data_IF_609777500862
#
_entry.id   IF_609777500862
#
_cell.length_a   1.000
_cell.length_b   1.000
_cell.length_c   1.000
_cell.angle_alpha   90.00
_cell.angle_beta   90.00
_cell.angle_gamma   90.00
#
_symmetry.space_group_name_H-M   'P 1'
#
loop_
_entity.id
_entity.type
_entity.pdbx_description
1 polymer ?
#
# COMPACT_ATOMS: atom_id res chain seq x y z
N UNK A 1 -4.40 17.71 16.80
CA UNK A 1 -4.83 18.89 16.06
C UNK A 1 -6.57 18.26 15.87
N UNK A 2 -7.24 19.00 16.58
CA UNK A 2 -8.90 18.78 16.66
C UNK A 2 -10.02 19.18 15.59
N UNK A 3 -9.13 19.86 14.10
CA UNK A 3 -9.55 20.46 13.11
C UNK A 3 -8.94 19.91 11.80
N UNK A 4 -9.65 19.48 10.91
CA UNK A 4 -9.17 18.94 9.90
C UNK A 4 -9.03 20.01 9.02
N UNK A 5 -9.29 21.38 9.43
CA UNK A 5 -9.43 22.46 8.28
C UNK A 5 -8.68 23.86 9.02
N UNK A 6 -8.36 25.03 8.09
CA UNK A 6 -7.85 26.00 8.34
C UNK A 6 -8.52 27.04 7.40
N UNK A 7 -8.91 28.57 8.28
CA UNK A 7 -9.07 29.26 7.15
C UNK A 7 -8.11 29.84 6.37
N UNK A 8 -8.26 30.26 4.78
CA UNK A 8 -7.46 30.56 3.86
C UNK A 8 -6.52 31.88 4.61
N UNK A 9 -7.23 32.94 5.40
CA UNK A 9 -6.75 33.93 5.72
C UNK A 9 -5.47 34.00 6.73
N UNK A 10 -5.51 32.34 7.79
CA UNK A 10 -4.55 32.12 8.96
C UNK A 10 -3.67 31.54 8.03
N UNK A 11 -3.60 30.59 7.10
CA UNK A 11 -2.54 30.20 5.84
C UNK A 11 -1.72 31.51 5.60
N UNK A 12 -2.47 32.05 4.46
CA UNK A 12 -1.73 33.61 3.80
C UNK A 12 -1.10 33.78 5.36
N UNK A 13 -1.34 34.21 6.12
CA UNK A 13 -0.38 35.16 7.58
C UNK A 13 0.46 34.26 7.64
N UNK A 14 0.62 32.79 8.13
CA UNK A 14 1.30 31.66 8.39
C UNK A 14 2.30 31.37 6.96
N UNK A 15 2.18 31.46 5.94
CA UNK A 15 2.81 31.33 5.20
C UNK A 15 3.32 32.35 4.68
N UNK A 16 3.42 34.32 4.49
CA UNK A 16 3.67 34.89 4.35
C UNK A 16 3.24 34.71 2.73
N UNK A 17 2.20 34.51 1.95
CA UNK A 17 1.72 34.46 0.68
C UNK A 17 0.46 35.03 0.55
N UNK A 18 0.16 35.60 -0.65
CA UNK A 18 -0.93 36.01 -1.36
C UNK A 18 -2.11 35.01 -1.79
N UNK A 19 -3.34 35.20 -1.47
CA UNK A 19 -4.36 34.32 -1.89
C UNK A 19 -4.24 33.62 -2.52
N UNK A 20 -4.01 34.37 -4.10
CA UNK A 20 -3.40 33.53 -5.35
C UNK A 20 -2.69 32.78 -5.15
N UNK A 21 -0.97 33.12 -4.83
CA UNK A 21 -0.25 31.99 -4.31
C UNK A 21 -0.71 30.44 -3.72
N UNK A 22 -1.52 30.86 -2.92
CA UNK A 22 -1.93 29.66 -1.91
C UNK A 22 -2.81 29.32 -2.45
N UNK A 23 -3.82 29.74 -3.10
CA UNK A 23 -4.92 28.92 -4.44
C UNK A 23 -3.89 27.98 -5.36
N UNK A 24 -3.03 28.56 -6.09
CA UNK A 24 -2.22 28.11 -6.69
C UNK A 24 -1.79 26.72 -6.05
N UNK A 25 -1.11 26.90 -5.09
CA UNK A 25 -0.48 25.72 -4.15
C UNK A 25 -1.22 24.60 -4.09
N UNK A 26 -2.73 25.07 -3.59
CA UNK A 26 -3.64 24.08 -2.67
C UNK A 26 -4.14 23.47 -3.56
N UNK A 27 -4.40 23.76 -5.10
CA UNK A 27 -4.77 23.07 -6.25
C UNK A 27 -3.96 22.45 -7.02
N UNK A 28 -2.41 21.97 -6.54
CA UNK A 28 -1.88 21.36 -7.00
C UNK A 28 -1.96 19.52 -5.52
N UNK A 29 -2.60 19.97 -4.55
CA UNK A 29 -2.86 19.15 -3.55
C UNK A 29 -4.13 17.90 -3.78
N UNK A 30 -4.17 17.03 -3.83
CA UNK A 30 -5.17 15.85 -3.69
C UNK A 30 -5.45 15.72 -2.29
N UNK A 31 -6.81 15.33 -2.07
CA UNK A 31 -6.97 14.97 -0.28
C UNK A 31 -7.70 16.45 0.72
N UNK A 32 -7.65 17.96 -0.28
CA UNK A 32 -8.18 18.30 0.46
C UNK A 32 -9.11 19.32 -0.53
N UNK A 33 -9.73 19.55 0.25
CA UNK A 33 -10.99 20.13 -0.50
C UNK A 33 -10.98 21.97 0.05
N UNK A 34 -11.02 22.90 -0.91
CA UNK A 34 -10.89 24.21 -1.03
C UNK A 34 -12.23 24.74 -0.70
N UNK A 35 -12.73 25.65 -0.06
CA UNK A 35 -14.33 26.46 0.19
C UNK A 35 -13.50 27.99 -0.28
N UNK A 36 -15.00 28.58 -0.45
CA UNK A 36 -14.60 30.36 -0.26
C UNK A 36 -13.29 31.05 0.59
N UNK A 37 -13.56 30.74 2.08
CA UNK A 37 -12.78 30.54 2.96
C UNK A 37 -11.98 29.97 3.68
N UNK A 38 -11.86 28.80 3.89
CA UNK A 38 -11.31 27.71 4.08
C UNK A 38 -10.83 26.44 3.65
N UNK A 39 -10.11 25.62 3.87
CA UNK A 39 -9.31 24.61 3.30
C UNK A 39 -9.45 23.60 4.20
N UNK A 40 -10.04 22.26 3.60
CA UNK A 40 -10.26 20.58 4.85
C UNK A 40 -9.40 19.64 3.90
N UNK A 41 -8.96 19.03 4.98
CA UNK A 41 -8.59 17.58 4.45
C UNK A 41 -9.27 16.92 4.31
N UNK A 42 -9.92 16.26 3.27
CA UNK A 42 -11.17 15.11 3.09
C UNK A 42 -9.91 13.87 3.47
N UNK A 43 -9.29 13.48 2.61
CA UNK A 43 -8.28 12.53 2.51
C UNK A 43 -6.88 12.65 2.89
N UNK A 44 -6.73 12.19 3.99
CA UNK A 44 -5.35 12.59 4.26
C UNK A 44 -4.02 11.89 3.77
N UNK A 45 -4.32 10.43 3.50
CA UNK A 45 -3.65 9.40 2.43
C UNK A 45 -3.07 10.31 0.96
N UNK A 46 -4.48 10.55 0.56
CA UNK A 46 -3.91 11.26 -0.93
C UNK A 46 -3.22 12.97 -0.63
N UNK A 47 -3.38 13.26 0.68
CA UNK A 47 -2.84 14.76 0.30
C UNK A 47 -1.31 14.31 0.44
N UNK A 48 -1.15 13.00 1.64
CA UNK A 48 0.26 12.31 1.76
C UNK A 48 0.86 12.12 0.31
N UNK A 49 -0.02 11.71 -0.45
CA UNK A 49 0.36 11.21 -1.56
C UNK A 49 0.65 12.56 -2.34
N UNK A 50 -0.10 12.94 -2.60
CA UNK A 50 0.53 14.32 -3.65
C UNK A 50 1.32 15.63 -3.36
N UNK A 51 1.51 15.29 -1.75
CA UNK A 51 2.85 16.03 -1.09
C UNK A 51 4.28 15.18 -1.50
N UNK A 52 4.19 14.06 -1.60
CA UNK A 52 5.02 12.76 -1.68
C UNK A 52 5.82 13.30 -3.36
N UNK A 53 4.52 13.26 -4.12
CA UNK A 53 4.69 13.89 -5.73
C UNK A 53 5.37 15.20 -5.80
N UNK A 54 5.08 16.03 -5.40
CA UNK A 54 5.92 17.38 -5.51
C UNK A 54 7.15 17.57 -4.80
N UNK A 55 7.56 16.30 -4.30
CA UNK A 55 9.22 16.26 -2.98
C UNK A 55 9.55 16.66 -1.94
N UNK A 56 8.08 16.95 -1.55
CA UNK A 56 8.31 16.74 0.17
C UNK A 56 8.32 15.76 0.71
N UNK A 57 9.73 15.69 1.64
CA UNK A 57 10.08 14.33 2.47
C UNK A 57 9.28 13.44 2.87
N UNK A 58 9.49 11.92 2.73
CA UNK A 58 8.72 11.18 3.69
C UNK A 58 8.87 11.08 5.24
N UNK A 59 9.61 11.56 5.33
CA UNK A 59 10.31 11.59 6.96
C UNK A 59 9.27 12.49 7.67
N UNK A 60 9.31 13.78 7.10
CA UNK A 60 8.40 15.02 7.63
C UNK A 60 6.64 14.54 7.59
N UNK A 61 6.02 13.77 6.09
CA UNK A 61 4.59 13.48 6.00
C UNK A 61 4.65 11.98 6.86
N UNK A 62 5.33 11.35 7.47
CA UNK A 62 5.42 9.65 8.07
C UNK A 62 4.74 10.20 9.41
N UNK A 63 4.75 11.74 10.04
CA UNK A 63 4.21 11.82 11.71
C UNK A 63 3.07 12.41 11.56
N UNK A 64 2.61 12.90 10.43
CA UNK A 64 1.22 12.94 10.38
C UNK A 64 0.05 11.85 9.83
N UNK A 65 0.51 10.53 9.28
CA UNK A 65 -0.36 9.86 9.07
C UNK A 65 -0.27 8.43 9.95
N UNK A 66 -1.68 7.97 10.13
CA UNK A 66 -1.71 6.77 10.62
C UNK A 66 -1.58 5.57 9.88
N UNK A 67 -1.24 4.95 10.88
CA UNK A 67 -0.80 3.47 10.20
C UNK A 67 -2.24 2.56 9.87
N UNK A 68 -3.71 2.97 10.35
CA UNK A 68 -4.72 2.27 10.02
C UNK A 68 -5.01 2.61 8.28
N UNK A 69 -5.28 4.31 8.69
CA UNK A 69 -5.46 5.07 7.78
C UNK A 69 -4.53 4.78 6.13
N UNK A 70 -3.36 4.29 6.61
CA UNK A 70 -2.21 3.69 5.19
C UNK A 70 -2.96 2.53 4.93
N UNK A 71 -2.80 1.93 5.61
CA UNK A 71 -3.56 0.61 5.35
C UNK A 71 -4.87 0.22 4.48
N UNK A 72 -6.11 0.87 4.68
CA UNK A 72 -7.40 1.05 4.42
C UNK A 72 -7.70 2.12 3.09
N UNK A 73 -6.78 2.65 2.94
CA UNK A 73 -6.32 3.24 1.75
C UNK A 73 -5.61 2.44 0.67
N UNK A 74 -4.50 2.05 1.20
CA UNK A 74 -4.09 0.99 0.16
C UNK A 74 -5.15 -0.46 -0.18
N UNK A 75 -5.79 -0.43 0.77
CA UNK A 75 -6.99 -1.72 0.38
C UNK A 75 -8.10 -0.93 -0.39
N UNK A 76 -8.11 -0.15 -0.13
CA UNK A 76 -9.13 1.05 -1.28
C UNK A 76 -8.77 1.03 -2.67
N UNK A 77 -7.22 1.58 -2.86
CA UNK A 77 -6.93 1.56 -4.21
C UNK A 77 -7.16 0.38 -5.05
N UNK A 78 -6.73 -0.78 -3.97
CA UNK A 78 -6.90 -2.09 -4.69
C UNK A 78 -8.13 -2.42 -4.87
N UNK A 79 -9.18 -2.27 -3.93
CA UNK A 79 -10.71 -2.63 -4.20
C UNK A 79 -11.05 -1.28 -5.58
N UNK A 80 -11.01 -0.12 -5.72
CA UNK A 80 -11.52 0.73 -7.03
C UNK A 80 -10.86 -0.04 -8.08
N UNK A 81 -9.80 -0.91 -7.65
CA UNK A 81 -8.88 -1.58 -9.41
C UNK A 81 -9.35 -3.14 -9.13
N UNK A 82 -10.23 -3.74 -9.10
CA UNK A 82 -11.08 -4.76 -9.39
C UNK A 82 -10.56 -5.87 -8.34
N UNK A 83 -9.83 -5.47 -7.55
CA UNK A 83 -9.30 -6.67 -6.31
C UNK A 83 -10.46 -7.31 -5.57
N UNK A 84 -10.49 -8.38 -4.97
CA UNK A 84 -11.28 -9.00 -3.89
C UNK A 84 -10.40 -8.54 -2.89
N UNK A 85 -10.55 -8.17 -1.60
CA UNK A 85 -9.47 -7.79 -0.28
C UNK A 85 -9.75 -8.27 0.53
N UNK A 86 -9.04 -8.74 1.74
CA UNK A 86 -8.86 -9.41 2.74
C UNK A 86 -7.96 -8.13 3.71
N UNK A 87 -8.22 -7.59 4.54
CA UNK A 87 -7.27 -7.30 5.52
C UNK A 87 -6.79 -7.97 6.81
N UNK A 88 -5.83 -7.26 7.30
CA UNK A 88 -5.42 -7.89 8.71
C UNK A 88 -5.75 -9.47 8.69
N UNK A 89 -5.28 -10.03 7.85
CA UNK A 89 -5.12 -11.48 7.42
C UNK A 89 -4.41 -12.48 8.36
N UNK A 90 -4.72 -12.39 9.59
CA UNK A 90 -4.03 -13.43 10.71
C UNK A 90 -4.06 -14.55 10.40
N UNK A 91 -3.36 -15.45 10.53
CA UNK A 91 -3.39 -16.97 10.32
C UNK A 91 -2.59 -17.53 11.65
N UNK A 92 -3.08 -18.58 12.43
CA UNK A 92 -2.95 -18.77 13.68
C UNK A 92 -1.96 -20.37 13.20
N UNK A 93 -2.20 -21.38 12.54
CA UNK A 93 -1.58 -22.41 12.21
C UNK A 93 -0.41 -22.51 10.54
N UNK A 94 0.61 -22.72 10.69
CA UNK A 94 0.92 -23.46 11.45
C UNK A 94 2.42 -22.54 12.31
N UNK A 95 2.22 -21.00 12.30
CA UNK A 95 2.82 -20.55 12.95
C UNK A 95 1.39 -18.70 12.88
N UNK A 96 1.57 -18.52 14.02
CA UNK A 96 0.93 -17.15 13.90
C UNK A 96 1.18 -15.78 13.09
N UNK A 97 0.83 -15.31 11.95
CA UNK A 97 1.63 -14.45 11.18
C UNK A 97 -0.10 -13.31 10.59
N UNK A 98 0.44 -12.40 10.37
CA UNK A 98 -0.37 -11.38 10.11
C UNK A 98 0.17 -11.08 8.60
N UNK A 99 -0.70 -11.14 7.52
CA UNK A 99 0.10 -10.00 6.47
C UNK A 99 -1.60 -8.64 6.37
N UNK A 100 -1.12 -7.93 5.86
CA UNK A 100 -1.68 -6.64 6.55
C UNK A 100 -2.73 -6.53 5.35
N UNK A 101 -2.25 -7.16 3.99
CA UNK A 101 -3.70 -7.24 2.64
C UNK A 101 -3.45 -8.01 2.07
N UNK A 102 -4.60 -8.94 1.76
CA UNK A 102 -4.41 -10.02 0.83
C UNK A 102 -5.69 -9.27 -0.98
N UNK A 103 -4.99 -9.47 -1.59
CA UNK A 103 -5.44 -8.78 -2.85
C UNK A 103 -5.40 -9.76 -3.98
N UNK A 104 -6.69 -10.27 -4.39
CA UNK A 104 -7.09 -11.18 -5.20
C UNK A 104 -7.37 -10.56 -6.62
N UNK A 105 -6.73 -10.82 -7.77
CA UNK A 105 -7.54 -10.26 -9.01
C UNK A 105 -7.37 -11.67 -10.11
N UNK A 106 -8.11 -12.28 -10.57
CA UNK A 106 -7.83 -13.07 -11.68
C UNK A 106 -7.00 -14.08 -11.67
N UNK A 107 -6.61 -15.26 -10.19
CA UNK A 107 -5.67 -15.98 -10.25
C UNK A 107 -4.39 -15.68 -9.51
N UNK A 108 -4.73 -14.24 -9.60
CA UNK A 108 -3.10 -13.43 -8.77
C UNK A 108 -3.41 -12.78 -7.32
N UNK A 109 -2.77 -13.42 -6.20
CA UNK A 109 -2.47 -13.45 -4.90
C UNK A 109 -1.44 -12.37 -4.82
N UNK A 110 -2.30 -11.05 -4.09
CA UNK A 110 -0.89 -10.31 -4.15
C UNK A 110 -1.05 -10.50 -2.39
N UNK A 111 -0.03 -10.60 -1.88
CA UNK A 111 -0.03 -10.46 -0.31
C UNK A 111 1.05 -9.02 -0.07
N UNK A 112 0.11 -8.31 0.41
CA UNK A 112 0.71 -6.97 0.90
C UNK A 112 1.11 -6.82 2.18
N UNK A 113 2.08 -6.33 2.58
CA UNK A 113 2.43 -6.33 3.76
C UNK A 113 3.09 -4.52 3.91
N UNK A 114 2.47 -3.32 4.28
CA UNK A 114 2.59 -2.26 4.65
C UNK A 114 3.15 -1.84 5.17
N UNK A 115 4.52 -0.36 4.76
CA UNK A 115 5.34 -0.03 5.60
C UNK A 115 5.33 1.46 5.54
N UNK A 116 5.09 1.96 6.74
CA UNK A 116 4.75 3.77 6.77
C UNK A 116 6.34 3.65 8.07
N UNK A 117 7.51 3.17 7.77
CA UNK A 117 8.21 3.55 8.27
C UNK A 117 9.42 4.87 8.75
N UNK A 118 9.67 5.48 9.49
CA UNK A 118 10.35 6.43 9.98
C UNK A 118 11.81 6.43 9.08
N UNK A 119 12.25 7.08 8.48
CA UNK A 119 13.75 7.05 8.03
C UNK A 119 14.53 7.57 8.83
N UNK A 120 14.69 7.42 10.04
CA UNK A 120 15.39 7.72 11.37
C UNK A 120 16.73 6.48 11.85
N UNK A 121 16.12 5.29 10.97
CA UNK A 121 17.19 4.21 11.20
C UNK A 121 18.05 3.84 9.94
N UNK A 122 19.22 3.55 9.88
CA UNK A 122 19.89 3.39 8.20
C UNK A 122 18.51 1.79 7.58
N UNK A 123 18.71 2.78 6.43
CA UNK A 123 17.41 2.64 5.90
C UNK A 123 17.68 1.24 4.54
N UNK A 124 19.12 0.53 4.52
CA UNK A 124 19.00 -0.22 3.60
C UNK A 124 18.78 -1.48 4.26
N UNK A 125 19.45 -2.05 5.90
CA UNK A 125 19.22 -3.16 6.22
C UNK A 125 17.87 -2.88 6.60
N UNK A 126 17.11 -2.35 7.04
CA UNK A 126 15.87 -2.39 7.76
C UNK A 126 15.00 -2.94 6.32
N UNK A 127 14.76 -2.35 5.36
CA UNK A 127 13.60 -2.47 4.49
C UNK A 127 14.14 -3.98 3.70
N UNK A 128 15.72 -4.25 3.32
CA UNK A 128 16.22 -5.60 3.35
C UNK A 128 15.58 -7.00 4.19
N UNK A 129 15.32 -6.62 5.59
CA UNK A 129 15.13 -7.64 6.71
C UNK A 129 13.43 -7.44 6.04
N UNK A 130 12.46 -6.60 6.52
CA UNK A 130 11.41 -6.64 6.10
C UNK A 130 11.31 -7.60 4.94
N UNK A 131 11.66 -7.04 4.09
CA UNK A 131 11.64 -8.20 2.69
C UNK A 131 11.85 -9.25 2.74
N UNK A 132 12.75 -9.67 3.44
CA UNK A 132 13.28 -11.22 3.90
C UNK A 132 11.84 -12.07 4.67
N UNK A 133 11.37 -11.10 6.03
CA UNK A 133 10.43 -11.54 7.08
C UNK A 133 9.05 -11.84 6.12
N UNK A 134 9.25 -10.89 4.91
CA UNK A 134 7.95 -10.90 4.36
C UNK A 134 7.72 -11.88 3.76
N UNK A 135 8.36 -12.65 2.95
CA UNK A 135 8.67 -13.40 1.74
C UNK A 135 8.39 -14.86 2.75
N UNK A 136 9.29 -15.16 3.81
CA UNK A 136 9.11 -15.86 5.37
C UNK A 136 7.26 -16.01 5.86
N UNK A 137 6.68 -15.01 5.32
CA UNK A 137 5.12 -15.15 5.98
C UNK A 137 4.47 -15.22 5.13
N UNK A 138 5.07 -15.22 3.90
CA UNK A 138 4.18 -15.23 2.47
C UNK A 138 4.35 -16.87 2.31
N UNK A 139 5.35 -17.28 2.80
CA UNK A 139 5.47 -18.88 2.85
C UNK A 139 4.92 -19.47 3.77
N UNK A 140 4.67 -18.89 4.89
CA UNK A 140 3.58 -19.66 5.76
C UNK A 140 2.00 -19.15 5.59
N UNK A 141 2.04 -18.43 4.95
CA UNK A 141 0.62 -17.80 4.51
C UNK A 141 -0.31 -18.97 3.47
N UNK A 142 0.91 -19.55 2.57
CA UNK A 142 0.43 -20.06 1.64
C UNK A 142 -0.33 -21.64 2.31
N UNK A 143 0.38 -22.46 3.07
CA UNK A 143 0.05 -23.24 4.43
C UNK A 143 -0.66 -23.19 5.53
N UNK A 144 -1.20 -22.03 5.14
CA UNK A 144 -2.75 -21.82 6.32
C UNK A 144 -3.98 -22.49 5.84
N UNK A 145 -4.79 -23.20 6.14
CA UNK A 145 -5.98 -23.53 6.36
C UNK A 145 -7.03 -22.11 5.29
N UNK A 146 -6.65 -21.51 6.60
CA UNK A 146 -7.64 -20.31 6.69
C UNK A 146 -7.32 -19.37 5.50
N UNK A 147 -6.03 -19.30 4.90
CA UNK A 147 -5.59 -18.99 3.69
C UNK A 147 -6.44 -19.16 2.21
N UNK A 148 -6.57 -20.64 2.55
CA UNK A 148 -6.88 -21.74 1.50
C UNK A 148 -8.28 -21.54 1.45
N UNK A 149 -9.22 -21.36 2.57
CA UNK A 149 -10.33 -21.13 2.74
C UNK A 149 -11.08 -20.41 1.95
N UNK A 150 -10.22 -19.30 2.41
CA UNK A 150 -10.60 -18.07 1.71
C UNK A 150 -10.37 -17.83 0.31
N UNK A 151 -9.37 -18.43 -0.33
CA UNK A 151 -8.92 -18.18 -1.53
C UNK A 151 -10.06 -19.04 -2.22
N UNK A 152 -10.37 -20.82 -1.75
CA UNK A 152 -11.65 -21.30 -2.78
C UNK A 152 -12.62 -20.44 -2.91
N UNK A 153 -12.98 -19.96 -1.52
CA UNK A 153 -14.45 -19.01 -1.91
C UNK A 153 -14.10 -17.95 -2.74
N UNK A 154 -13.00 -17.50 -3.55
CA UNK A 154 -13.11 -15.97 -4.14
C UNK A 154 -12.66 -16.44 -5.40
N UNK A 155 -12.13 -17.31 -5.91
CA UNK A 155 -11.04 -18.10 -6.99
C UNK A 155 -11.60 -19.56 -7.72
N UNK A 156 -11.81 -19.57 -9.11
CA UNK A 156 -12.08 -21.04 -8.91
C UNK A 156 -11.16 -21.28 -10.46
N UNK A 157 -9.82 -20.51 -10.78
CA UNK A 157 -8.87 -20.70 -10.98
C UNK A 157 -7.61 -21.89 -10.58
N UNK A 158 -7.48 -22.87 -10.71
CA UNK A 158 -7.16 -24.15 -10.57
C UNK A 158 -5.48 -23.86 -9.69
N UNK A 159 -4.50 -23.09 -10.70
CA UNK A 159 -3.29 -22.47 -10.31
C UNK A 159 -3.06 -21.06 -10.46
N UNK A 160 -2.79 -20.83 -9.23
CA UNK A 160 -2.80 -19.30 -8.43
C UNK A 160 -1.12 -19.21 -7.84
N UNK A 161 -0.74 -17.66 -8.27
CA UNK A 161 0.23 -16.92 -8.29
C UNK A 161 0.25 -16.27 -6.44
N UNK A 162 0.81 -16.54 -6.33
CA UNK A 162 0.78 -15.71 -4.41
C UNK A 162 2.27 -14.88 -4.72
N UNK A 163 2.06 -13.68 -4.77
CA UNK A 163 3.26 -12.50 -5.31
C UNK A 163 3.35 -11.53 -3.95
N UNK A 164 4.80 -11.76 -3.41
CA UNK A 164 4.74 -11.35 -2.00
C UNK A 164 5.14 -9.31 -2.43
N UNK A 165 4.39 -8.40 -1.98
CA UNK A 165 4.43 -7.03 -2.01
C UNK A 165 4.42 -6.40 -0.87
N UNK A 166 5.54 -5.27 -1.06
CA UNK A 166 6.03 -4.34 0.03
C UNK A 166 5.57 -2.91 -0.56
N UNK A 167 4.25 -2.16 0.15
CA UNK A 167 3.78 -1.25 -0.03
C UNK A 167 4.49 -0.33 1.01
N UNK A 168 5.38 0.64 0.54
CA UNK A 168 6.04 1.72 1.41
C UNK A 168 6.31 3.41 1.08
N UNK A 169 6.14 4.16 2.37
CA UNK A 169 6.01 5.76 2.24
C UNK A 169 7.44 5.99 1.75
N UNK A 170 7.87 6.61 0.48
CA UNK A 170 8.71 6.52 -0.02
C UNK A 170 9.08 7.29 -1.11
N UNK A 171 9.67 8.20 -1.36
CA UNK A 171 10.24 8.56 -2.49
C UNK A 171 11.03 8.17 -3.65
N UNK A 172 11.49 6.83 -3.23
CA UNK A 172 12.07 6.11 -4.37
C UNK A 172 11.07 5.42 -5.41
N UNK A 173 11.82 5.48 -6.75
CA UNK A 173 11.05 4.59 -7.38
C UNK A 173 10.62 2.94 -6.96
N UNK A 174 9.49 2.14 -7.40
CA UNK A 174 9.74 0.57 -7.03
C UNK A 174 10.41 0.04 -7.65
N UNK A 175 10.65 -1.16 -7.50
CA UNK A 175 11.74 -2.27 -8.22
C UNK A 175 11.52 -3.49 -6.83
N UNK A 176 12.45 -4.31 -6.90
CA UNK A 176 12.46 -5.50 -6.64
C UNK A 176 13.36 -5.93 -5.78
N UNK A 177 13.24 -6.25 -4.33
CA UNK A 177 14.31 -6.42 -2.88
C UNK A 177 14.02 -7.94 -2.42
N UNK A 178 15.10 -8.41 -2.10
CA UNK A 178 14.67 -9.93 -1.58
C UNK A 178 13.78 -10.12 -1.61
N UNK A 179 13.54 -10.91 -2.95
CA UNK A 179 11.84 -12.01 -3.01
C UNK A 179 11.05 -10.80 -2.74
N UNK A 180 10.87 -9.94 -3.03
CA UNK A 180 10.36 -8.83 -3.07
C UNK A 180 9.34 -7.83 -3.91
N UNK A 181 7.96 -7.47 -5.02
CA UNK A 181 8.08 -6.54 -5.17
C UNK A 181 7.89 -5.04 -4.38
N UNK A 182 8.28 -4.30 -4.31
CA UNK A 182 8.52 -2.74 -3.34
C UNK A 182 7.83 -1.88 -4.56
N UNK A 183 6.82 -1.42 -3.69
CA UNK A 183 5.87 0.01 -4.56
C UNK A 183 5.78 1.25 -3.60
N UNK A 184 6.65 1.99 -4.52
CA UNK A 184 5.74 3.08 -3.19
C UNK A 184 4.45 3.38 -3.11
N UNK A 185 3.72 4.16 -2.23
CA UNK A 185 2.18 4.21 -2.15
C UNK A 185 2.10 5.40 -3.15
N UNK A 186 2.93 6.53 -4.01
CA UNK A 186 2.81 7.60 -4.72
C UNK A 186 2.30 6.47 -6.43
N UNK A 187 3.15 5.15 -6.16
CA UNK A 187 3.59 4.46 -7.45
C UNK A 187 1.71 3.65 -7.43
N UNK A 188 1.20 3.55 -6.37
CA UNK A 188 0.02 2.37 -6.17
C UNK A 188 -0.87 1.77 -6.93
N UNK A 189 -1.34 2.95 -7.62
CA UNK A 189 -2.46 2.93 -9.04
C UNK A 189 -1.84 2.68 -9.81
N UNK A 190 -0.85 3.10 -10.35
CA UNK A 190 -0.05 2.22 -11.81
C UNK A 190 -0.09 0.97 -11.99
N UNK A 191 0.65 0.12 -10.23
CA UNK A 191 1.01 -0.97 -9.91
C UNK A 191 -0.55 -1.47 -9.99
N UNK A 192 -1.04 -1.35 -9.53
CA UNK A 192 -2.33 -2.11 -9.21
C UNK A 192 -3.10 -2.43 -10.80
N UNK A 193 -3.09 -1.04 -12.03
CA UNK A 193 -3.58 -1.69 -12.94
C UNK A 193 -2.31 -1.90 -13.75
N UNK A 194 -1.35 -2.19 -13.78
CA UNK A 194 -0.72 -2.83 -14.30
C UNK A 194 0.55 -4.16 -13.83
N UNK A 195 -0.19 -4.53 -13.08
CA UNK A 195 0.61 -5.87 -11.94
C UNK A 195 1.40 -7.29 -12.84
N UNK A 196 0.28 -7.54 -14.14
CA UNK A 196 1.21 -8.02 -15.13
C UNK A 196 2.23 -7.90 -15.94
N UNK A 197 2.55 -6.77 -16.07
CA UNK A 197 4.16 -6.18 -15.72
C UNK A 197 4.82 -6.67 -14.79
N UNK A 198 4.88 -6.37 -13.73
CA UNK A 198 5.81 -6.05 -12.97
C UNK A 198 5.88 -7.52 -12.46
N UNK A 199 4.99 -8.64 -12.51
CA UNK A 199 4.82 -10.09 -12.43
C UNK A 199 5.87 -10.72 -13.44
N UNK A 200 5.88 -10.35 -14.75
CA UNK A 200 6.53 -10.93 -15.76
C UNK A 200 8.13 -10.13 -15.44
N UNK A 201 8.40 -9.71 -14.95
CA UNK A 201 9.19 -8.53 -15.01
C UNK A 201 10.09 -9.60 -13.59
N UNK A 202 9.33 -9.64 -12.70
CA UNK A 202 9.99 -10.54 -11.51
C UNK A 202 10.63 -11.68 -11.40
N UNK A 203 10.43 -12.82 -12.78
CA UNK A 203 11.43 -13.69 -12.63
C UNK A 203 12.90 -13.71 -12.94
N UNK A 204 12.96 -11.77 -13.47
CA UNK A 204 14.39 -11.68 -13.42
C UNK A 204 15.09 -10.98 -12.82
N UNK A 205 14.46 -10.69 -11.25
CA UNK A 205 14.77 -10.43 -10.15
C UNK A 205 14.42 -10.85 -8.96
N UNK A 206 14.50 -12.07 -9.05
CA UNK A 206 14.43 -13.53 -8.01
C UNK A 206 13.23 -12.95 -7.18
N UNK A 207 12.24 -12.64 -7.69
CA UNK A 207 10.91 -12.57 -6.50
C UNK A 207 10.29 -13.70 -6.27
N UNK A 208 9.99 -14.05 -4.71
CA UNK A 208 9.89 -15.43 -4.52
C UNK A 208 8.65 -15.59 -4.46
N UNK A 209 7.67 -15.90 -5.76
CA UNK A 209 6.75 -15.84 -6.04
C UNK A 209 6.02 -17.62 -5.96
N UNK A 210 5.22 -17.42 -5.27
CA UNK A 210 4.77 -19.23 -5.18
C UNK A 210 2.94 -19.21 -5.66
N UNK A 211 3.31 -20.34 -6.25
CA UNK A 211 2.32 -21.15 -6.99
C UNK A 211 1.23 -22.07 -6.00
N UNK A 212 0.54 -22.05 -5.77
CA UNK A 212 -0.88 -22.96 -4.83
C UNK A 212 -1.53 -23.26 -5.84
N UNK A 213 -1.89 -24.64 -5.66
CA UNK A 213 -2.97 -24.98 -6.97
C UNK A 213 -4.00 -25.42 -5.51
N UNK A 214 -5.38 -25.07 -6.27
CA UNK A 214 -6.69 -25.06 -5.61
C UNK A 214 -7.20 -26.82 -6.10
N UNK A 215 -7.08 -27.29 -5.24
CA UNK A 215 -7.25 -28.98 -5.90
C UNK A 215 -8.98 -29.19 -5.20
N UNK A 216 -9.68 -29.60 -5.54
CA UNK A 216 -11.25 -29.54 -5.63
C UNK A 216 -11.29 -29.62 -4.32
N UNK A 217 -11.62 -29.19 -2.94
CA UNK A 217 -12.06 -29.49 -1.71
C UNK A 217 -13.70 -29.83 -2.19
N UNK A 218 -14.16 -30.91 -1.63
CA UNK A 218 -15.40 -31.21 -1.43
C UNK A 218 -16.32 -30.21 -1.40
N UNK A 219 -17.11 -30.05 -2.49
CA UNK A 219 -18.15 -29.04 -2.15
C UNK A 219 -18.79 -29.26 -0.59
N UNK A 220 -19.02 -27.98 -0.05
CA UNK A 220 -20.00 -28.33 1.31
C UNK A 220 -21.29 -29.28 1.21
#
# INVERSE_FOLDING_TARGET
MKEKSSSLNFLEMMLTVNRFQLLSALKKLDGIEVMEDSVKVDNRVKLVISALKIGINPKTISKYLDWKEFEDEVARIFEEAGFIIAKNFRTNEPKRTETDIIALKEGIVLAIDCKHWDLSKSIASSYKNAALKHVERVAKLIESEKFMKWLVKWETKRDILVVPVLITLSSRPGGFINGVISVPISYISNFAQNMDVWIDQAGQFNVEIKRVTISKLPRP
#
